data_IF_144241846379
#
_entry.id   IF_144241846379
#
_cell.length_a   1.000
_cell.length_b   1.000
_cell.length_c   1.000
_cell.angle_alpha   90.00
_cell.angle_beta   90.00
_cell.angle_gamma   90.00
#
_symmetry.space_group_name_H-M   'P 1'
#
loop_
_entity.id
_entity.type
_entity.pdbx_description
1 polymer ?
#
# COMPACT_ATOMS: atom_id res chain seq x y z
N UNK A 1 11.03 9.56 21.96
CA UNK A 1 10.81 8.85 21.26
C UNK A 1 10.52 7.38 21.67
N UNK A 2 10.10 7.09 22.13
CA UNK A 2 9.56 5.78 23.08
C UNK A 2 8.07 5.22 22.39
N UNK A 3 7.14 6.24 22.21
CA UNK A 3 5.87 5.94 21.74
C UNK A 3 5.34 5.69 19.81
N UNK A 4 6.37 5.95 18.86
CA UNK A 4 6.64 6.46 17.67
C UNK A 4 6.60 5.13 17.56
N UNK A 5 6.94 4.06 18.10
CA UNK A 5 6.71 2.35 17.52
C UNK A 5 5.52 1.64 17.49
N UNK A 6 4.23 2.07 18.64
CA UNK A 6 3.44 1.56 18.83
C UNK A 6 2.38 2.24 17.73
N UNK A 7 2.46 3.55 17.39
CA UNK A 7 1.67 4.06 16.55
C UNK A 7 2.74 3.30 15.28
N UNK A 8 3.17 2.73 14.67
CA UNK A 8 3.90 2.45 13.58
C UNK A 8 2.98 0.84 13.68
N UNK A 9 3.43 0.55 14.59
CA UNK A 9 2.58 -1.25 14.71
C UNK A 9 0.70 -1.35 14.62
N UNK A 10 0.44 0.04 15.09
CA UNK A 10 -0.92 -0.26 15.35
C UNK A 10 -1.72 0.06 13.27
N UNK A 11 -0.57 1.00 12.99
CA UNK A 11 -0.49 1.61 11.52
C UNK A 11 -0.30 0.02 10.98
N UNK A 12 0.69 -0.45 10.85
CA UNK A 12 1.57 -1.79 10.09
C UNK A 12 0.06 -3.10 10.80
N UNK A 13 -0.46 -3.25 11.38
CA UNK A 13 -1.66 -3.67 11.82
C UNK A 13 -2.93 -3.39 10.77
N UNK A 14 -3.55 -2.15 10.86
CA UNK A 14 -4.62 -1.71 9.80
C UNK A 14 -3.94 -1.90 8.93
N UNK A 15 -3.15 -1.54 7.82
CA UNK A 15 -2.97 -2.02 6.27
C UNK A 15 -3.22 -3.33 5.94
N UNK A 16 -2.28 -4.29 7.30
CA UNK A 16 -2.44 -5.52 6.73
C UNK A 16 -3.98 -5.98 7.19
N UNK A 17 -5.15 -5.69 8.05
CA UNK A 17 -6.27 -6.22 8.04
C UNK A 17 -6.78 -5.46 6.48
N UNK A 18 -6.26 -4.43 5.83
CA UNK A 18 -6.79 -3.51 4.81
C UNK A 18 -6.84 -4.24 3.52
N UNK A 19 -5.26 -4.71 3.47
CA UNK A 19 -4.79 -5.72 2.21
C UNK A 19 -5.65 -7.14 2.31
N UNK A 20 -5.61 -7.80 3.58
CA UNK A 20 -6.75 -8.69 3.64
C UNK A 20 -8.24 -8.68 3.23
N UNK A 21 -8.70 -7.57 3.81
CA UNK A 21 -10.33 -7.13 3.27
C UNK A 21 -10.03 -7.41 1.36
N UNK A 22 -9.35 -6.71 0.72
CA UNK A 22 -9.17 -6.58 -0.28
C UNK A 22 -9.15 -7.96 -1.28
N UNK A 23 -8.86 -8.89 -0.41
CA UNK A 23 -8.41 -10.01 -0.82
C UNK A 23 -7.03 -10.20 -1.69
N UNK A 24 -6.16 -9.94 -0.93
CA UNK A 24 -4.48 -9.19 -1.64
C UNK A 24 -3.80 -10.69 -1.31
N UNK A 25 -4.68 -11.31 0.14
CA UNK A 25 -3.97 -12.39 0.08
C UNK A 25 -4.55 -14.11 -0.67
N UNK A 26 -5.55 -13.69 -0.95
CA UNK A 26 -6.07 -14.77 -1.60
C UNK A 26 -5.34 -15.48 -2.09
N UNK A 27 -4.76 -14.98 -3.37
CA UNK A 27 -3.71 -15.20 -4.42
C UNK A 27 -1.87 -14.84 -4.71
N UNK A 28 -1.15 -15.32 -3.78
CA UNK A 28 -0.14 -14.63 -3.44
C UNK A 28 1.05 -15.84 -4.74
N UNK A 29 1.10 -15.21 -5.70
CA UNK A 29 1.94 -15.64 -6.82
C UNK A 29 3.45 -15.28 -6.22
N UNK A 30 3.67 -14.63 -5.63
CA UNK A 30 5.19 -13.88 -5.27
C UNK A 30 5.35 -12.84 -6.15
N UNK A 31 4.69 -12.33 -6.96
CA UNK A 31 4.88 -11.40 -8.07
C UNK A 31 5.93 -10.06 -7.78
N UNK A 32 6.74 -9.96 -8.36
CA UNK A 32 7.19 -8.65 -8.18
C UNK A 32 6.02 -7.22 -7.62
N UNK A 33 5.11 -7.43 -8.90
CA UNK A 33 3.97 -6.23 -8.89
C UNK A 33 3.43 -6.42 -7.59
N UNK A 34 2.79 -7.59 -6.96
CA UNK A 34 2.23 -7.81 -6.03
C UNK A 34 2.76 -7.28 -4.55
N UNK A 35 4.15 -7.82 -4.76
CA UNK A 35 5.00 -7.08 -3.80
C UNK A 35 5.17 -5.60 -3.70
N UNK A 36 5.19 -4.77 -4.47
CA UNK A 36 5.58 -3.43 -5.21
C UNK A 36 4.30 -3.16 -4.75
N UNK A 37 2.95 -3.65 -4.54
CA UNK A 37 1.99 -2.82 -4.96
C UNK A 37 1.54 -2.53 -3.27
N UNK A 38 1.96 -4.02 -2.35
CA UNK A 38 2.09 -4.11 -0.78
C UNK A 38 3.07 -2.72 0.07
N UNK A 39 4.25 -2.98 -0.80
CA UNK A 39 5.03 -2.34 -0.60
C UNK A 39 4.85 -0.58 -0.66
N UNK A 40 3.98 -0.32 -1.63
CA UNK A 40 3.41 1.29 -1.85
C UNK A 40 2.29 1.58 -1.25
N UNK A 41 1.32 0.41 -0.65
CA UNK A 41 0.38 1.15 0.24
C UNK A 41 0.44 0.62 1.30
N UNK A 42 1.54 0.28 1.83
CA UNK A 42 2.41 0.42 3.37
C UNK A 42 3.24 2.22 3.14
N UNK A 43 3.60 2.20 2.15
CA UNK A 43 4.50 3.73 1.83
C UNK A 43 3.47 4.53 1.71
N UNK A 44 2.30 4.88 1.16
CA UNK A 44 1.34 5.76 0.85
C UNK A 44 0.69 6.07 2.13
N UNK A 45 0.34 4.70 2.59
CA UNK A 45 -0.60 5.00 4.19
C UNK A 45 -0.09 6.42 4.86
N UNK A 46 0.88 6.49 5.22
CA UNK A 46 1.60 7.11 5.95
C UNK A 46 1.72 8.62 5.29
N UNK A 47 2.62 8.61 4.14
CA UNK A 47 2.32 9.67 3.40
C UNK A 47 1.36 10.46 2.95
N UNK A 48 0.38 10.58 3.44
CA UNK A 48 -1.24 10.32 2.89
C UNK A 48 -1.22 10.87 3.95
N UNK A 49 -0.76 10.58 5.39
CA UNK A 49 -1.44 11.14 6.53
C UNK A 49 -0.65 12.63 7.03
N UNK A 50 0.75 12.24 6.43
CA UNK A 50 1.18 14.20 6.41
C UNK A 50 1.08 14.67 5.24
N UNK A 51 0.51 14.60 4.37
CA UNK A 51 -0.42 15.54 3.49
C UNK A 51 -0.05 15.16 2.02
N UNK A 52 1.18 14.19 1.65
CA UNK A 52 1.81 14.04 0.91
C UNK A 52 0.98 13.49 0.25
N UNK A 53 0.34 13.58 -0.93
CA UNK A 53 -0.86 12.80 -2.41
C UNK A 53 0.06 12.12 -3.39
N UNK A 54 0.70 11.53 -3.47
CA UNK A 54 1.76 10.80 -4.77
C UNK A 54 0.90 10.51 -5.79
N UNK A 55 0.79 11.17 -6.72
CA UNK A 55 0.35 10.88 -7.80
C UNK A 55 1.36 10.08 -8.64
N UNK A 56 1.18 9.12 -9.39
CA UNK A 56 2.30 8.63 -10.37
C UNK A 56 1.61 8.67 -11.86
N UNK A 57 2.12 9.70 -12.75
CA UNK A 57 1.88 9.65 -13.67
C UNK A 57 2.07 8.53 -14.86
N UNK A 58 0.87 7.69 -15.01
CA UNK A 58 1.33 6.12 -15.59
C UNK A 58 0.68 6.52 -17.12
N UNK A 59 1.78 6.51 -18.40
CA UNK A 59 0.92 6.72 -19.37
C UNK A 59 0.54 5.46 -19.75
N UNK A 60 -0.70 5.44 -19.71
CA UNK A 60 -1.44 4.09 -19.53
C UNK A 60 -2.16 4.16 -21.40
N UNK A 61 -1.73 2.64 -22.08
CA UNK A 61 -2.18 2.85 -23.48
C UNK A 61 -3.95 3.13 -23.70
N UNK A 62 -3.54 3.17 -24.82
CA UNK A 62 -5.31 3.76 -25.03
C UNK A 62 -5.81 2.61 -25.26
N UNK A 63 -6.84 1.83 -24.68
CA UNK A 63 -7.92 1.11 -25.22
C UNK A 63 -7.97 1.07 -26.26
N UNK A 64 -7.94 -0.12 -27.22
CA UNK A 64 -8.37 -0.74 -28.72
C UNK A 64 -9.96 -0.43 -28.85
N UNK A 65 -10.68 0.12 -29.83
CA UNK A 65 -11.70 -0.05 -30.02
C UNK A 65 -12.29 -1.33 -30.32
#
# INVERSE_FOLDING_TARGET
MRSGRWMLVAWLIIGALAAGQRNYYAQFDGSCAKIATIGITLASGPLNYIGLNPTANCKVPQPSK
#
